data_IF_320347387612
#
_entry.id   IF_320347387612
#
_cell.length_a   1.000
_cell.length_b   1.000
_cell.length_c   1.000
_cell.angle_alpha   90.00
_cell.angle_beta   90.00
_cell.angle_gamma   90.00
#
_symmetry.space_group_name_H-M   'P 1'
#
loop_
_entity.id
_entity.type
_entity.pdbx_description
1 polymer ?
#
# COMPACT_ATOMS: atom_id res chain seq x y z
N UNK A 1 -18.10 5.50 -19.71
CA UNK A 1 -17.30 5.09 -18.41
C UNK A 1 -17.70 5.65 -17.48
N UNK A 2 -18.22 5.41 -16.20
CA UNK A 2 -18.53 6.39 -15.12
C UNK A 2 -17.83 6.24 -13.93
N UNK A 3 -16.91 7.30 -14.04
CA UNK A 3 -15.68 6.98 -12.56
C UNK A 3 -16.65 6.49 -11.44
N UNK A 4 -16.23 5.93 -10.86
CA UNK A 4 -17.11 5.50 -9.23
C UNK A 4 -16.54 6.95 -8.78
N UNK A 5 -17.79 7.84 -8.57
CA UNK A 5 -17.99 8.44 -7.15
C UNK A 5 -18.40 8.03 -6.31
N UNK A 6 -17.08 7.14 -5.39
CA UNK A 6 -17.55 7.10 -4.14
C UNK A 6 -17.52 8.49 -3.33
N UNK A 7 -18.53 8.53 -2.76
CA UNK A 7 -19.78 9.55 -1.53
C UNK A 7 -18.99 8.93 -0.28
N UNK A 8 -18.03 9.16 -0.22
CA UNK A 8 -16.90 9.19 1.11
C UNK A 8 -16.84 10.71 1.82
N UNK A 9 -17.77 11.32 1.53
CA UNK A 9 -17.99 12.84 2.22
C UNK A 9 -16.84 13.19 3.64
N UNK A 10 -16.80 11.74 4.42
CA UNK A 10 -16.01 12.47 5.73
C UNK A 10 -14.87 11.72 6.11
N UNK A 11 -14.39 10.44 5.05
CA UNK A 11 -13.26 9.16 5.15
C UNK A 11 -12.13 9.95 4.26
N UNK A 12 -10.62 9.92 4.50
CA UNK A 12 -9.37 10.33 3.97
C UNK A 12 -9.50 9.37 2.96
N UNK A 13 -8.94 9.35 1.53
CA UNK A 13 -8.94 8.66 0.63
C UNK A 13 -7.47 8.24 0.65
N UNK A 14 -7.21 7.12 1.16
CA UNK A 14 -5.45 6.23 0.78
C UNK A 14 -4.75 7.12 -0.32
N UNK A 15 -3.47 6.98 0.23
CA UNK A 15 -2.42 7.42 -0.80
C UNK A 15 -1.87 6.58 -2.11
N UNK A 16 -2.29 4.97 -1.62
CA UNK A 16 -2.68 4.34 -2.86
C UNK A 16 -3.77 3.34 -2.69
N UNK A 17 -4.37 3.64 -3.67
CA UNK A 17 -5.16 2.34 -4.33
C UNK A 17 -5.40 1.23 -5.17
N UNK A 18 -4.71 -0.16 -4.76
CA UNK A 18 -4.64 -1.45 -5.81
C UNK A 18 -6.06 -1.83 -6.33
N UNK A 19 -6.17 -1.75 -8.23
CA UNK A 19 -7.28 -1.97 -8.81
C UNK A 19 -6.91 -3.51 -9.09
N UNK A 20 -8.03 -4.37 -8.97
CA UNK A 20 -7.63 -6.11 -9.42
C UNK A 20 -7.95 -5.75 -11.28
N UNK A 21 -7.96 -6.86 -11.98
CA UNK A 21 -8.43 -6.91 -13.44
C UNK A 21 -9.78 -6.28 -13.86
N UNK A 22 -10.74 -6.68 -12.93
CA UNK A 22 -12.12 -6.12 -12.77
C UNK A 22 -12.66 -4.95 -12.15
N UNK A 23 -11.57 -4.00 -12.08
CA UNK A 23 -11.71 -2.76 -11.37
C UNK A 23 -11.88 -2.49 -10.07
N UNK A 24 -11.87 -3.80 -9.19
CA UNK A 24 -11.99 -3.93 -7.92
C UNK A 24 -11.07 -3.35 -6.69
N UNK A 25 -11.23 -2.44 -5.74
CA UNK A 25 -10.17 -2.67 -4.97
C UNK A 25 -9.94 -3.62 -4.14
N UNK A 26 -8.49 -4.01 -4.49
CA UNK A 26 -7.91 -5.23 -3.76
C UNK A 26 -7.15 -5.06 -2.12
N UNK A 27 -6.41 -3.66 -2.54
CA UNK A 27 -5.17 -3.03 -1.65
C UNK A 27 -5.67 -1.91 -1.61
N UNK A 28 -5.24 -1.05 -0.24
CA UNK A 28 -5.11 0.40 -0.28
C UNK A 28 -4.13 0.41 0.60
N UNK A 29 -3.47 1.93 0.87
CA UNK A 29 -1.84 1.87 1.16
C UNK A 29 -1.75 3.36 1.62
N UNK A 30 -1.53 3.42 2.72
CA UNK A 30 -0.97 4.61 3.60
C UNK A 30 0.81 5.09 3.65
N UNK A 31 1.34 5.84 3.31
CA UNK A 31 2.64 6.03 3.49
C UNK A 31 2.89 7.54 4.14
N UNK A 32 4.00 7.06 5.03
CA UNK A 32 4.67 8.27 5.75
C UNK A 32 6.01 8.09 5.79
N UNK A 33 6.30 9.33 4.63
CA UNK A 33 7.62 9.88 4.25
C UNK A 33 7.92 11.23 5.26
N UNK A 34 9.29 11.45 4.93
CA UNK A 34 9.93 13.01 6.15
C UNK A 34 8.69 13.95 5.58
N UNK A 35 8.39 15.01 6.61
CA UNK A 35 9.01 14.83 7.78
C UNK A 35 8.19 13.79 8.93
N UNK A 36 9.32 13.28 9.53
CA UNK A 36 9.11 12.44 10.63
C UNK A 36 8.40 13.50 11.76
N UNK A 37 7.05 13.08 11.73
CA UNK A 37 6.28 13.50 13.40
C UNK A 37 7.36 13.27 14.41
N UNK A 38 7.42 13.98 15.39
CA UNK A 38 7.85 13.85 16.87
C UNK A 38 7.48 12.35 17.21
N UNK A 39 6.51 12.17 17.03
CA UNK A 39 6.16 11.05 18.06
C UNK A 39 5.96 9.72 16.84
N UNK A 40 6.36 8.66 16.27
CA UNK A 40 6.81 8.00 14.84
C UNK A 40 5.88 6.82 15.11
N UNK A 41 5.54 6.50 16.53
CA UNK A 41 4.73 5.22 17.17
C UNK A 41 3.20 5.96 17.48
N UNK A 42 2.43 7.11 17.52
CA UNK A 42 1.30 7.79 17.43
C UNK A 42 0.78 8.03 16.14
N UNK A 43 1.98 8.47 14.96
CA UNK A 43 1.67 8.58 13.60
C UNK A 43 1.23 7.00 12.51
N UNK A 44 2.04 6.21 13.27
CA UNK A 44 1.86 4.42 12.97
C UNK A 44 0.26 4.24 13.67
N UNK A 45 0.06 4.48 14.87
CA UNK A 45 -1.38 4.51 15.47
C UNK A 45 -2.60 4.93 14.74
N UNK A 46 -2.30 6.44 14.33
CA UNK A 46 -3.27 7.42 13.61
C UNK A 46 -3.08 6.78 12.19
N UNK A 47 -2.88 6.36 11.32
CA UNK A 47 -2.10 5.82 10.17
C UNK A 47 -3.11 4.24 10.05
N UNK A 48 -3.13 3.63 10.86
CA UNK A 48 -3.92 2.21 10.84
C UNK A 48 -4.99 2.35 11.17
N UNK A 49 -5.43 3.80 12.09
CA UNK A 49 -6.75 3.81 12.62
C UNK A 49 -7.26 4.71 11.12
N UNK A 50 -6.74 5.38 10.19
CA UNK A 50 -7.32 6.07 8.69
C UNK A 50 -7.59 4.94 8.05
N UNK A 51 -6.93 3.67 7.65
CA UNK A 51 -6.81 2.22 7.32
C UNK A 51 -8.43 1.38 7.59
N UNK A 52 -8.37 1.17 8.80
CA UNK A 52 -9.40 0.74 9.52
C UNK A 52 -10.90 1.59 9.04
N UNK A 53 -10.97 2.80 9.46
CA UNK A 53 -12.32 3.86 8.78
C UNK A 53 -12.34 4.06 7.52
N UNK A 54 -11.31 3.74 6.72
CA UNK A 54 -11.25 3.73 4.73
C UNK A 54 -12.30 2.41 5.03
N UNK A 55 -11.80 1.14 5.59
CA UNK A 55 -12.00 -0.02 5.38
C UNK A 55 -13.72 -0.19 5.78
N UNK A 56 -14.16 -0.07 6.98
CA UNK A 56 -15.30 -0.49 7.92
C UNK A 56 -16.04 0.70 6.43
N UNK A 57 -15.78 1.67 6.23
CA UNK A 57 -16.37 2.89 5.48
C UNK A 57 -17.35 2.04 3.58
N UNK A 58 -16.28 1.23 3.78
CA UNK A 58 -16.11 0.51 2.30
C UNK A 58 -17.33 -0.35 1.90
N UNK A 59 -18.23 -0.01 1.30
CA UNK A 59 -18.88 -1.04 0.67
C UNK A 59 -18.85 -2.70 0.23
N UNK A 60 -17.48 -2.43 -0.22
CA UNK A 60 -17.19 -3.98 -0.85
C UNK A 60 -16.32 -4.34 -0.26
N UNK A 61 -15.94 -5.57 0.14
CA UNK A 61 -14.45 -6.39 1.31
C UNK A 61 -13.59 -5.84 0.51
N UNK A 62 -12.53 -5.31 0.80
CA UNK A 62 -10.96 -4.94 0.43
C UNK A 62 -10.33 -5.55 1.43
N UNK A 63 -9.61 -6.52 0.80
CA UNK A 63 -9.01 -7.96 1.51
C UNK A 63 -7.83 -7.57 2.22
N UNK A 64 -6.93 -6.54 1.74
CA UNK A 64 -5.89 -6.00 1.84
C UNK A 64 -5.37 -4.68 2.35
N UNK A 65 -4.60 -4.14 3.29
CA UNK A 65 -4.21 -3.02 3.77
C UNK A 65 -2.79 -2.89 3.70
N UNK A 66 -2.00 -1.77 3.73
CA UNK A 66 -0.30 -1.76 3.26
C UNK A 66 -0.52 -0.42 4.25
N UNK A 67 1.09 -0.30 4.96
CA UNK A 67 1.35 0.38 5.95
C UNK A 67 2.24 0.84 6.03
N UNK A 68 2.95 1.92 5.11
CA UNK A 68 4.56 1.91 4.99
C UNK A 68 5.43 3.28 5.43
N UNK A 69 6.27 2.82 5.98
CA UNK A 69 7.16 4.29 6.44
C UNK A 69 8.39 4.26 5.74
N UNK A 70 9.66 4.29 5.83
CA UNK A 70 10.99 4.58 5.63
C UNK A 70 11.77 3.66 6.43
N UNK A 71 10.98 2.78 7.25
CA UNK A 71 11.73 1.58 7.99
C UNK A 71 10.68 0.21 7.41
N UNK A 72 9.41 0.25 7.82
CA UNK A 72 9.06 -0.90 7.44
C UNK A 72 7.68 -1.10 5.88
N UNK A 73 7.44 -1.35 5.69
CA UNK A 73 6.29 -2.39 4.90
C UNK A 73 5.59 -2.62 5.38
N UNK A 74 4.18 -2.49 6.16
CA UNK A 74 3.50 -3.62 6.67
C UNK A 74 2.55 -4.18 5.86
N UNK A 75 2.04 -5.40 5.60
CA UNK A 75 0.59 -5.94 4.82
C UNK A 75 -0.31 -6.59 5.83
N UNK A 76 -1.27 -5.79 5.66
CA UNK A 76 -2.09 -6.49 6.55
C UNK A 76 -3.32 -7.35 6.06
N UNK A 77 -3.87 -8.33 6.49
CA UNK A 77 -5.12 -8.42 6.04
C UNK A 77 -6.19 -8.14 6.80
N UNK A 78 -7.78 -7.57 6.27
CA UNK A 78 -9.10 -7.44 6.71
C UNK A 78 -10.21 -8.95 6.26
N UNK A 79 -10.36 -9.26 7.26
CA UNK A 79 -11.83 -9.89 7.72
C UNK A 79 -12.88 -9.22 7.33
N UNK A 80 -12.94 -8.20 7.40
CA UNK A 80 -14.41 -7.43 7.29
C UNK A 80 -14.59 -6.84 9.02
N UNK A 81 -13.27 -7.12 10.45
CA UNK A 81 -13.73 -7.35 11.36
C UNK A 81 -12.69 -7.08 11.79
N UNK A 82 -11.32 -7.26 11.60
CA UNK A 82 -10.36 -7.69 12.31
C UNK A 82 -9.22 -7.36 11.24
N UNK A 83 -8.21 -6.32 11.40
CA UNK A 83 -7.06 -5.99 10.70
C UNK A 83 -5.42 -6.77 11.22
N UNK A 84 -5.70 -7.52 10.72
CA UNK A 84 -4.17 -8.65 10.63
C UNK A 84 -2.85 -8.63 10.11
N UNK A 85 -2.27 -8.02 10.90
CA UNK A 85 -0.66 -8.14 10.48
C UNK A 85 0.19 -9.58 9.76
N UNK A 86 0.24 -9.68 8.61
CA UNK A 86 0.62 -10.92 7.66
C UNK A 86 2.14 -10.80 7.23
N UNK A 87 2.89 -9.90 6.76
CA UNK A 87 3.96 -9.58 6.79
C UNK A 87 4.59 -8.13 7.04
N UNK A 88 5.83 -8.11 7.32
CA UNK A 88 6.72 -7.06 7.44
C UNK A 88 7.90 -7.06 6.81
N UNK A 89 8.96 -6.13 6.13
CA UNK A 89 9.59 -6.21 5.13
C UNK A 89 10.11 -4.87 5.69
N UNK A 90 11.38 -4.84 5.59
CA UNK A 90 12.66 -3.75 5.89
C UNK A 90 11.85 -2.82 4.41
N UNK A 91 11.97 -1.28 4.43
CA UNK A 91 11.40 -0.68 3.15
C UNK A 91 12.38 -0.65 2.37
N UNK A 92 13.51 -0.36 2.99
CA UNK A 92 15.48 -0.35 2.50
C UNK A 92 15.51 -1.26 1.24
N UNK A 93 15.12 -2.26 1.81
CA UNK A 93 15.41 -3.78 1.23
C UNK A 93 14.46 -3.78 -0.48
N UNK A 94 13.46 -3.48 -0.51
CA UNK A 94 12.90 -3.53 -1.17
C UNK A 94 12.70 -2.41 -2.26
N UNK A 95 12.73 -1.01 -1.63
CA UNK A 95 12.83 0.07 -2.43
C UNK A 95 14.10 0.67 -3.16
N UNK A 96 14.96 -0.38 -2.79
CA UNK A 96 16.51 -0.17 -3.05
C UNK A 96 16.77 -0.51 -4.42
N UNK A 97 15.83 -1.27 -5.01
CA UNK A 97 15.32 -1.44 -6.41
C UNK A 97 15.00 -0.83 -7.33
N UNK A 98 14.34 0.31 -6.54
CA UNK A 98 13.83 1.70 -7.55
C UNK A 98 14.34 2.84 -7.43
N UNK A 99 15.10 3.08 -6.29
CA UNK A 99 16.05 3.97 -6.08
C UNK A 99 16.83 3.81 -5.10
N UNK A 100 18.27 3.09 -5.78
CA UNK A 100 19.30 2.75 -5.24
C UNK A 100 20.10 3.54 -3.94
N UNK A 101 19.49 4.84 -3.94
CA UNK A 101 20.22 5.50 -3.38
C UNK A 101 19.15 5.58 -2.24
N UNK A 102 18.01 4.93 -1.52
CA UNK A 102 17.28 4.80 -0.69
C UNK A 102 17.11 5.54 0.95
N UNK A 103 18.72 4.57 1.14
CA UNK A 103 18.97 5.37 2.88
C UNK A 103 19.89 6.35 2.70
N UNK A 104 20.35 6.39 1.75
CA UNK A 104 21.10 7.92 1.05
C UNK A 104 20.42 9.40 0.90
N UNK A 105 19.47 9.11 0.81
CA UNK A 105 18.36 10.58 0.85
C UNK A 105 17.36 10.88 1.75
N UNK A 106 16.96 12.17 1.67
CA UNK A 106 15.87 12.41 2.04
C UNK A 106 14.88 11.97 1.75
N UNK A 107 13.88 11.01 2.12
CA UNK A 107 12.61 10.39 1.13
C UNK A 107 11.72 11.05 1.82
N UNK A 108 10.86 12.02 0.83
CA UNK A 108 9.44 12.67 1.34
C UNK A 108 8.27 12.09 0.80
N UNK A 109 7.09 12.13 1.83
CA UNK A 109 6.08 11.69 1.25
C UNK A 109 5.49 11.03 -0.12
N UNK A 110 5.50 12.11 -0.77
CA UNK A 110 4.91 12.13 -2.41
C UNK A 110 5.74 11.20 -2.63
N UNK A 111 7.58 11.15 -2.51
CA UNK A 111 8.68 10.41 -3.35
C UNK A 111 7.89 8.62 -3.06
N UNK A 112 7.63 8.53 -1.72
CA UNK A 112 7.78 7.11 -1.19
C UNK A 112 6.55 6.62 -2.21
N UNK A 113 5.77 7.58 -2.23
CA UNK A 113 3.90 6.91 -2.79
C UNK A 113 4.16 6.51 -4.22
N UNK A 114 5.25 7.47 -4.57
CA UNK A 114 5.50 7.04 -6.01
C UNK A 114 6.09 5.64 -6.35
N UNK A 115 7.11 5.63 -5.22
CA UNK A 115 7.86 3.92 -4.99
C UNK A 115 7.25 3.06 -4.71
N UNK A 116 6.33 3.01 -3.90
CA UNK A 116 5.34 2.11 -3.46
C UNK A 116 4.38 2.28 -4.79
N UNK A 117 3.50 2.40 -5.18
CA UNK A 117 2.73 2.57 -6.51
C UNK A 117 3.84 1.84 -7.60
N UNK A 118 5.28 2.04 -7.91
CA UNK A 118 6.02 1.79 -8.70
C UNK A 118 6.50 0.31 -8.55
N UNK A 119 6.33 0.23 -7.30
CA UNK A 119 6.99 -1.65 -6.58
C UNK A 119 5.58 -2.44 -6.69
N UNK A 120 4.16 -1.68 -6.47
CA UNK A 120 2.95 -2.45 -6.61
C UNK A 120 2.43 -2.80 -7.95
N UNK A 121 2.96 -2.17 -8.63
CA UNK A 121 2.70 -2.01 -10.45
C UNK A 121 3.30 -2.84 -11.43
N UNK A 122 4.61 -3.56 -10.43
CA UNK A 122 5.16 -4.77 -10.66
C UNK A 122 4.47 -6.02 -10.91
N UNK A 123 3.64 -6.24 -9.61
CA UNK A 123 2.87 -7.27 -9.42
C UNK A 123 1.65 -7.34 -10.39
N UNK A 124 1.48 -5.93 -10.74
CA UNK A 124 0.14 -5.90 -11.47
C UNK A 124 0.60 -5.94 -12.93
N UNK A 125 1.93 -5.40 -13.61
CA UNK A 125 1.68 -5.34 -14.93
C UNK A 125 3.22 -5.64 -15.50
N UNK A 126 4.13 -5.65 -14.83
CA UNK A 126 5.75 -5.92 -15.01
C UNK A 126 6.07 -4.88 -15.43
N UNK A 127 6.15 -3.96 -15.11
CA UNK A 127 6.63 -2.61 -15.24
C UNK A 127 8.12 -2.14 -15.77
N UNK A 128 8.91 -2.47 -14.54
CA UNK A 128 10.02 -2.11 -14.57
C UNK A 128 10.76 -4.03 -13.97
N UNK A 129 10.34 -4.42 -13.12
CA UNK A 129 10.55 -6.08 -12.62
C UNK A 129 9.18 -6.84 -13.21
N UNK A 130 9.86 -7.97 -13.61
CA UNK A 130 9.35 -9.25 -14.14
C UNK A 130 8.72 -10.22 -12.24
N UNK A 131 9.92 -10.23 -11.54
CA UNK A 131 10.24 -10.14 -10.66
C UNK A 131 10.47 -9.15 -9.10
N UNK A 132 9.37 -8.63 -8.85
CA UNK A 132 9.30 -7.36 -7.89
C UNK A 132 10.05 -8.21 -6.58
N UNK A 133 10.88 -7.36 -5.99
CA UNK A 133 11.56 -7.24 -4.47
C UNK A 133 10.10 -8.39 -3.54
N UNK A 134 10.35 -8.86 -2.98
CA UNK A 134 9.41 -10.02 -1.97
C UNK A 134 8.79 -10.43 -3.02
N UNK A 135 8.70 -11.08 -3.82
CA UNK A 135 7.57 -11.55 -4.73
C UNK A 135 7.30 -12.80 -4.29
N UNK A 136 7.97 -13.56 -3.26
CA UNK A 136 7.34 -14.79 -2.75
C UNK A 136 6.78 -14.82 -1.24
N UNK A 137 6.72 -13.59 -0.65
CA UNK A 137 5.88 -13.54 0.56
C UNK A 137 4.74 -12.72 0.01
N UNK A 138 4.46 -12.30 -1.04
CA UNK A 138 3.77 -11.78 -1.45
C UNK A 138 2.79 -12.68 -2.12
N UNK A 139 3.12 -13.20 -2.65
CA UNK A 139 2.49 -14.59 -3.62
C UNK A 139 1.97 -15.75 -2.44
N UNK A 140 2.73 -16.16 -1.53
CA UNK A 140 2.06 -16.29 -0.12
C UNK A 140 1.08 -16.16 0.41
N UNK A 141 0.71 -14.78 0.85
CA UNK A 141 -0.44 -14.56 1.44
C UNK A 141 -1.63 -14.40 -0.21
N UNK A 142 -1.25 -14.88 -0.80
CA UNK A 142 -2.37 -14.95 -1.98
C UNK A 142 -2.59 -12.98 -2.89
N UNK A 143 -1.79 -12.05 -2.30
CA UNK A 143 -2.10 -10.72 -2.97
C UNK A 143 -1.51 -10.50 -4.00
N UNK A 144 -0.58 -11.06 -4.15
CA UNK A 144 0.08 -11.39 -6.05
C UNK A 144 -1.00 -11.62 -7.22
N UNK A 145 -2.02 -12.54 -6.46
CA UNK A 145 -2.78 -13.21 -7.61
C UNK A 145 -3.67 -12.32 -7.49
N UNK A 146 -4.45 -10.96 -6.66
CA UNK A 146 -5.08 -10.58 -6.97
C UNK A 146 -4.87 -9.39 -7.96
N UNK A 147 -3.55 -8.96 -7.50
CA UNK A 147 -3.12 -7.60 -8.20
C UNK A 147 -2.90 -7.72 -10.04
N UNK A 148 -2.43 -9.37 -10.23
CA UNK A 148 -2.52 -9.71 -11.65
C UNK A 148 -3.29 -8.85 -12.35
N UNK A 149 -2.76 -8.26 -13.32
CA UNK A 149 -3.59 -7.62 -15.07
C UNK A 149 -4.56 -6.49 -14.30
N UNK A 150 -3.87 -6.12 -12.64
CA UNK A 150 -4.88 -5.03 -12.23
C UNK A 150 -4.45 -3.31 -12.57
N UNK A 151 -4.29 -2.26 -11.80
CA UNK A 151 -3.84 -1.20 -11.86
C UNK A 151 -3.60 -0.29 -10.64
N UNK A 152 -2.66 0.45 -10.25
CA UNK A 152 -2.54 1.64 -8.96
C UNK A 152 -3.13 2.99 -9.10
N UNK A 153 -3.48 3.28 -8.86
CA UNK A 153 -4.29 5.16 -8.05
C UNK A 153 -3.65 5.57 -7.26
N UNK A 154 -2.70 6.42 -7.26
CA UNK A 154 -2.42 7.45 -6.54
C UNK A 154 -3.49 8.11 -6.17
#
# INVERSE_FOLDING_TARGET
MQATNLELQDVERPDVVALDKDGKIVLIVEAQGFPFDSNPKKTKENSILRIIDYLEASKDLIPFAMFVDLKNILVFQWDGYNLSELLSFNTSDVLSYYEPEFNQKQIFNLYLTGLIEAWISDFCYYWKSEIPPASKEIAEIGLSQLLKGGITQP
#
